data_IF_428754785337
#
_entry.id   IF_428754785337
#
_cell.length_a   1.000
_cell.length_b   1.000
_cell.length_c   1.000
_cell.angle_alpha   90.00
_cell.angle_beta   90.00
_cell.angle_gamma   90.00
#
_symmetry.space_group_name_H-M   'P 1'
#
loop_
_entity.id
_entity.type
_entity.pdbx_description
1 polymer ?
#
# COMPACT_ATOMS: atom_id res chain seq x y z
N UNK A 1 27.68 -22.42 18.87
CA UNK A 1 27.40 -21.55 17.67
C UNK A 1 26.45 -21.74 17.28
N UNK A 2 25.60 -20.73 17.97
CA UNK A 2 24.17 -20.03 17.73
C UNK A 2 23.85 -18.80 17.23
N UNK A 3 24.01 -18.37 16.64
CA UNK A 3 23.91 -16.69 15.85
C UNK A 3 22.22 -16.88 15.83
N UNK A 4 21.48 -16.73 16.62
CA UNK A 4 20.14 -16.62 16.68
C UNK A 4 19.94 -14.91 15.65
N UNK A 5 19.72 -15.34 14.36
CA UNK A 5 19.35 -14.17 13.60
C UNK A 5 17.76 -14.53 13.46
N UNK A 6 17.43 -13.72 14.44
CA UNK A 6 15.80 -13.08 14.25
C UNK A 6 15.83 -11.60 13.40
N UNK A 7 16.25 -12.03 12.30
CA UNK A 7 16.27 -11.12 11.32
C UNK A 7 14.75 -10.71 10.71
N UNK A 8 14.77 -9.79 11.86
CA UNK A 8 13.05 -8.82 10.72
C UNK A 8 13.26 -8.94 9.95
N UNK A 9 12.09 -10.14 9.10
CA UNK A 9 11.98 -9.86 7.85
C UNK A 9 11.11 -8.23 7.53
N UNK A 10 11.60 -7.19 6.99
CA UNK A 10 10.63 -6.31 6.74
C UNK A 10 9.72 -6.43 5.58
N UNK A 11 8.30 -6.39 5.29
CA UNK A 11 7.60 -6.33 3.81
C UNK A 11 6.84 -4.83 3.71
N UNK A 12 7.64 -4.36 2.49
CA UNK A 12 6.48 -3.67 1.85
C UNK A 12 4.94 -3.51 1.34
N UNK A 13 4.53 -3.08 1.28
CA UNK A 13 2.83 -2.90 1.58
C UNK A 13 2.47 -2.15 1.21
N UNK A 14 1.43 -1.91 -0.29
CA UNK A 14 0.98 -0.69 -0.31
C UNK A 14 -0.88 -1.40 -0.17
N UNK A 15 -1.48 -0.38 0.95
CA UNK A 15 -2.58 -0.18 0.98
C UNK A 15 -3.58 0.75 0.25
N UNK A 16 -4.32 0.42 -0.69
CA UNK A 16 -5.17 1.25 -1.83
C UNK A 16 -6.84 1.52 -0.76
N UNK A 17 -7.11 2.76 -1.62
CA UNK A 17 -8.23 3.23 -0.67
C UNK A 17 -8.97 3.86 -1.76
N UNK A 18 -10.36 3.89 -1.44
CA UNK A 18 -11.12 4.84 -2.19
C UNK A 18 -11.73 6.13 -1.21
N UNK A 19 -12.20 6.68 -2.11
CA UNK A 19 -13.11 7.88 -0.88
C UNK A 19 -14.32 7.79 -1.28
N UNK A 20 -15.32 7.85 -0.15
CA UNK A 20 -16.35 8.46 -0.24
C UNK A 20 -16.93 9.40 0.52
N UNK A 21 -17.95 10.30 0.07
CA UNK A 21 -18.13 11.28 0.80
C UNK A 21 -19.19 11.26 2.30
N UNK A 22 -19.66 10.26 2.49
CA UNK A 22 -20.31 9.72 3.26
C UNK A 22 -19.70 9.38 4.27
N UNK A 23 -18.87 7.78 3.77
CA UNK A 23 -17.97 6.91 4.63
C UNK A 23 -16.82 7.55 4.50
N UNK A 24 -15.84 8.64 4.31
CA UNK A 24 -14.94 8.69 4.16
C UNK A 24 -13.93 7.81 3.46
N UNK A 25 -12.74 7.48 3.93
CA UNK A 25 -11.60 6.90 3.23
C UNK A 25 -11.95 5.02 3.57
N UNK A 26 -12.26 4.34 2.29
CA UNK A 26 -12.31 3.19 2.65
C UNK A 26 -11.39 1.69 1.62
N UNK A 27 -10.87 1.11 2.56
CA UNK A 27 -9.89 0.32 2.34
C UNK A 27 -10.61 -0.88 0.89
N UNK A 28 -9.98 -0.42 -0.17
CA UNK A 28 -10.16 -1.26 -1.39
C UNK A 28 -9.40 -2.69 -1.41
N UNK A 29 -8.12 -2.90 -1.24
CA UNK A 29 -7.35 -3.86 -1.10
C UNK A 29 -5.75 -3.76 -0.59
N UNK A 30 -4.83 -5.01 -0.55
CA UNK A 30 -3.41 -4.85 0.12
C UNK A 30 -2.69 -5.13 -0.69
N UNK A 31 -1.72 -4.97 -1.35
CA UNK A 31 -0.47 -5.70 -2.36
C UNK A 31 0.67 -5.55 -1.49
N UNK A 32 0.84 -7.05 -1.05
CA UNK A 32 2.24 -7.24 -1.04
C UNK A 32 3.55 -7.02 -1.96
N UNK A 33 4.36 -6.68 -1.79
CA UNK A 33 5.38 -5.96 -2.78
C UNK A 33 6.62 -7.57 -1.93
N UNK A 34 6.25 -7.99 -3.54
CA UNK A 34 6.94 -9.14 -3.63
C UNK A 34 8.28 -9.49 -4.52
N UNK A 35 8.76 -8.77 -5.35
CA UNK A 35 9.62 -8.08 -5.95
C UNK A 35 10.90 -7.52 -5.33
N UNK A 36 11.93 -8.55 -5.27
CA UNK A 36 13.45 -8.78 -5.41
C UNK A 36 13.75 -7.30 -5.11
N UNK A 37 13.62 -6.06 -6.18
CA UNK A 37 13.58 -4.36 -6.20
C UNK A 37 12.30 -4.00 -5.99
N UNK A 38 12.04 -2.98 -5.20
CA UNK A 38 10.63 -2.60 -4.74
C UNK A 38 10.72 -1.42 -5.42
N UNK A 39 11.88 -0.43 -6.06
CA UNK A 39 12.24 0.52 -6.45
C UNK A 39 11.10 0.33 -7.98
N UNK A 40 11.05 -1.10 -8.56
CA UNK A 40 10.53 -0.76 -9.88
C UNK A 40 8.89 -0.76 -9.76
N UNK A 41 8.39 -0.71 -8.75
CA UNK A 41 6.90 -0.54 -7.90
C UNK A 41 6.80 1.10 -8.12
N UNK A 42 5.80 1.20 -9.45
CA UNK A 42 5.52 2.89 -9.60
C UNK A 42 4.26 3.41 -9.06
N UNK A 43 3.94 4.74 -8.88
CA UNK A 43 2.51 4.78 -8.63
C UNK A 43 1.86 4.01 -9.78
N UNK A 44 1.70 4.62 -10.84
CA UNK A 44 0.79 4.28 -11.99
C UNK A 44 0.82 2.48 -12.09
N UNK A 45 1.73 1.97 -11.37
CA UNK A 45 1.82 0.43 -11.14
C UNK A 45 0.85 0.07 -10.36
N UNK A 46 0.84 0.50 -9.44
CA UNK A 46 -0.10 0.34 -7.72
C UNK A 46 -1.74 1.02 -7.98
N UNK A 47 -1.46 2.07 -8.69
CA UNK A 47 -3.41 2.73 -9.44
C UNK A 47 -3.79 1.67 -10.31
N UNK A 48 -2.55 1.37 -11.27
CA UNK A 48 -3.33 -0.13 -12.25
C UNK A 48 -3.72 -0.87 -11.41
N UNK A 49 -3.02 -1.21 -11.00
CA UNK A 49 -3.75 -3.00 -9.77
C UNK A 49 -5.17 -2.49 -9.19
N UNK A 50 -5.22 -1.05 -8.75
CA UNK A 50 -6.42 -0.53 -8.24
C UNK A 50 -7.70 -0.45 -9.01
N UNK A 51 -7.40 0.16 -10.09
CA UNK A 51 -8.42 -0.54 -11.57
C UNK A 51 -8.59 -1.73 -11.86
N UNK A 52 -7.58 -2.60 -11.73
CA UNK A 52 -7.82 -4.17 -11.89
C UNK A 52 -9.25 -4.52 -10.70
N UNK A 53 -8.58 -4.00 -9.30
CA UNK A 53 -9.65 -4.60 -8.48
C UNK A 53 -10.94 -4.23 -8.24
N UNK A 54 -11.30 -2.76 -8.69
CA UNK A 54 -12.40 -2.38 -8.48
C UNK A 54 -13.26 -2.58 -9.65
N UNK A 55 -12.91 -3.18 -11.17
CA UNK A 55 -13.53 -3.03 -12.11
C UNK A 55 -13.61 -2.18 -12.87
N UNK A 56 -15.38 -2.28 -13.56
CA UNK A 56 -15.90 -1.27 -14.04
C UNK A 56 -16.22 0.06 -13.22
N UNK A 57 -16.27 -0.24 -11.62
CA UNK A 57 -16.43 1.31 -10.69
C UNK A 57 -15.23 1.99 -10.87
N UNK A 58 -14.13 1.70 -10.93
CA UNK A 58 -12.95 2.26 -11.10
C UNK A 58 -13.38 3.80 -11.97
N UNK A 59 -13.98 4.03 -12.91
CA UNK A 59 -13.98 5.24 -13.81
C UNK A 59 -14.37 6.74 -13.34
N UNK A 60 -15.03 5.95 -12.17
CA UNK A 60 -16.04 7.47 -11.08
C UNK A 60 -14.88 7.29 -9.88
N UNK A 61 -13.91 6.86 -9.65
CA UNK A 61 -13.16 6.39 -8.28
C UNK A 61 -11.70 7.31 -7.88
N UNK A 62 -11.56 8.06 -7.60
CA UNK A 62 -10.84 8.13 -7.12
C UNK A 62 -10.09 7.28 -6.25
N UNK A 63 -8.60 6.62 -6.44
CA UNK A 63 -7.97 5.42 -6.15
C UNK A 63 -6.65 6.26 -5.29
N UNK A 64 -6.28 6.10 -4.19
CA UNK A 64 -5.70 6.73 -3.28
C UNK A 64 -4.88 5.22 -2.48
N UNK A 65 -3.43 5.66 -2.42
CA UNK A 65 -2.79 4.40 -1.49
C UNK A 65 -1.94 4.94 -0.62
N UNK A 66 -1.29 4.27 0.56
CA UNK A 66 0.01 4.49 1.15
C UNK A 66 0.46 2.95 1.03
N UNK A 67 2.01 3.57 1.23
CA UNK A 67 3.25 2.68 1.41
C UNK A 67 3.38 1.89 2.93
N UNK A 68 3.64 0.86 3.12
CA UNK A 68 3.52 0.27 4.56
C UNK A 68 4.64 -0.61 4.73
N UNK A 69 5.31 -0.53 5.97
CA UNK A 69 6.78 -1.58 6.20
C UNK A 69 5.52 -2.19 7.26
N UNK A 70 5.92 -3.70 6.76
CA UNK A 70 5.61 -4.47 7.78
C UNK A 70 6.30 -5.38 8.34
N UNK A 71 6.62 -5.89 9.68
CA UNK A 71 7.10 -7.05 10.27
C UNK A 71 6.86 -8.28 10.26
N UNK A 72 7.44 -9.39 10.47
CA UNK A 72 6.74 -10.85 9.89
C UNK A 72 5.45 -10.94 10.78
N UNK A 73 5.14 -10.17 11.65
CA UNK A 73 3.57 -11.15 12.66
C UNK A 73 2.57 -9.97 11.59
N UNK A 74 2.62 -9.27 10.73
CA UNK A 74 2.34 -7.92 10.16
C UNK A 74 2.09 -7.15 10.75
N UNK A 75 2.98 -6.48 11.73
CA UNK A 75 2.75 -5.03 12.64
C UNK A 75 3.47 -4.79 11.47
N UNK A 76 2.43 -2.97 11.79
CA UNK A 76 2.85 -1.87 11.04
C UNK A 76 3.93 -1.48 11.53
N UNK A 77 5.74 -1.51 11.22
CA UNK A 77 6.51 -0.47 11.71
C UNK A 77 6.98 1.10 11.05
N UNK A 78 6.66 1.04 9.76
CA UNK A 78 6.99 2.36 9.02
C UNK A 78 5.48 2.75 8.39
N UNK A 79 5.13 4.05 8.00
CA UNK A 79 4.16 4.35 6.91
C UNK A 79 5.16 5.04 6.23
N UNK A 80 5.39 5.53 4.96
CA UNK A 80 6.16 6.31 4.21
C UNK A 80 4.54 6.85 3.72
N UNK A 81 4.70 8.38 3.78
CA UNK A 81 3.34 9.12 3.51
C UNK A 81 4.03 9.83 1.84
N UNK A 82 4.05 9.45 0.81
CA UNK A 82 4.58 10.13 -0.52
C UNK A 82 3.57 11.66 -0.57
N UNK A 83 4.43 12.75 -0.53
CA UNK A 83 4.23 13.95 -0.16
C UNK A 83 3.33 14.04 -1.53
N UNK A 84 3.66 13.93 -2.96
CA UNK A 84 3.82 14.37 -4.62
C UNK A 84 2.94 13.79 -5.13
N UNK A 85 1.79 13.00 -4.63
CA UNK A 85 1.08 12.44 -5.37
C UNK A 85 -0.49 12.07 -4.32
N UNK A 86 -1.74 12.56 -4.53
CA UNK A 86 -2.69 11.68 -4.36
C UNK A 86 -2.65 10.84 -2.84
N UNK A 87 -2.09 10.93 -1.83
CA UNK A 87 -1.89 10.18 -0.98
C UNK A 87 -2.59 10.60 0.16
N UNK A 88 -3.14 9.54 0.95
CA UNK A 88 -4.03 10.29 2.30
C UNK A 88 -3.45 10.38 3.24
N UNK A 89 -3.46 11.65 3.47
CA UNK A 89 -2.71 12.22 5.13
C UNK A 89 -3.69 12.31 5.80
N UNK A 90 -3.57 11.28 6.66
CA UNK A 90 -4.40 11.27 8.06
C UNK A 90 -4.22 12.47 8.99
N UNK A 91 -5.18 13.38 9.19
CA UNK A 91 -4.83 14.48 10.28
C UNK A 91 -4.50 14.13 11.71
#
# INVERSE_FOLDING_TARGET
>A
MNSGNNSIKHMLVYELYTFDPINGYELTGVLPERRKNPKRMTEDSVLGWGRILLGGNANNKSIYFKKVTLDNDGRILWVNLDINSNTITFQ
#
